data_IF_923422752699
#
_entry.id   IF_923422752699
#
_cell.length_a   1.000
_cell.length_b   1.000
_cell.length_c   1.000
_cell.angle_alpha   90.00
_cell.angle_beta   90.00
_cell.angle_gamma   90.00
#
_symmetry.space_group_name_H-M   'P 1'
#
loop_
_entity.id
_entity.type
_entity.pdbx_description
1 polymer ?
#
# COMPACT_ATOMS: atom_id res chain seq x y z
N UNK A 1 -7.15 18.13 31.47
CA UNK A 1 -7.84 18.13 30.05
C UNK A 1 -7.87 16.87 29.43
N UNK A 2 -8.40 15.50 30.05
CA UNK A 2 -8.64 14.33 29.35
C UNK A 2 -8.91 14.10 27.80
N UNK A 3 -7.83 13.69 26.91
CA UNK A 3 -8.03 13.51 25.38
C UNK A 3 -8.59 12.12 25.49
N UNK A 4 -9.85 12.31 25.43
CA UNK A 4 -10.40 10.85 24.72
C UNK A 4 -9.59 10.27 23.39
N UNK A 5 -8.87 9.40 23.77
CA UNK A 5 -8.76 8.35 22.58
C UNK A 5 -10.02 7.62 22.10
N UNK A 6 -10.45 8.34 21.09
CA UNK A 6 -11.65 7.57 20.71
C UNK A 6 -11.03 5.96 20.10
N UNK A 7 -10.95 5.00 20.68
CA UNK A 7 -10.74 3.71 19.71
C UNK A 7 -11.64 3.52 18.48
N UNK A 8 -11.60 3.79 17.45
CA UNK A 8 -12.21 3.18 16.38
C UNK A 8 -12.00 1.81 16.28
N UNK A 9 -13.45 1.52 16.98
CA UNK A 9 -14.01 -0.17 16.71
C UNK A 9 -13.89 0.03 15.63
N UNK A 10 -12.91 -0.67 14.86
CA UNK A 10 -13.12 -0.94 13.42
C UNK A 10 -13.87 -2.95 13.23
N UNK A 11 -15.12 -2.03 12.92
CA UNK A 11 -16.06 -3.05 12.37
C UNK A 11 -15.11 -4.11 11.79
N UNK A 12 -15.58 -5.75 11.76
CA UNK A 12 -14.17 -6.77 11.53
C UNK A 12 -15.32 -7.18 10.13
N UNK A 13 -14.81 -6.05 9.21
CA UNK A 13 -14.61 -5.96 7.46
C UNK A 13 -14.13 -8.04 7.68
N UNK A 14 -14.56 -8.37 6.66
CA UNK A 14 -14.04 -10.03 6.27
C UNK A 14 -12.74 -9.90 5.65
N UNK A 15 -11.76 -10.49 6.59
CA UNK A 15 -10.27 -10.24 6.50
C UNK A 15 -10.24 -10.64 4.90
N UNK A 16 -11.21 -11.28 3.86
CA UNK A 16 -11.34 -11.30 2.92
C UNK A 16 -10.85 -10.10 1.97
N UNK A 17 -12.09 -9.19 2.48
CA UNK A 17 -12.05 -7.78 1.63
C UNK A 17 -10.90 -7.01 1.94
N UNK A 18 -9.96 -7.13 2.95
CA UNK A 18 -8.87 -6.84 3.29
C UNK A 18 -7.82 -6.93 2.43
N UNK A 19 -7.48 -8.26 1.91
CA UNK A 19 -6.88 -9.19 1.17
C UNK A 19 -6.95 -8.49 0.56
N UNK A 20 -8.28 -8.83 -0.16
CA UNK A 20 -8.65 -8.02 -1.75
C UNK A 20 -8.57 -6.59 -2.28
N UNK A 21 -8.26 -5.58 -1.35
CA UNK A 21 -8.02 -4.64 -1.00
C UNK A 21 -6.30 -4.07 -1.27
N UNK A 22 -5.95 -5.19 -0.10
CA UNK A 22 -4.01 -4.77 -0.12
C UNK A 22 -3.66 -5.38 -1.95
N UNK A 23 -4.61 -6.65 -2.33
CA UNK A 23 -4.13 -7.33 -3.54
C UNK A 23 -4.30 -6.04 -5.15
N UNK A 24 -5.47 -5.67 -4.81
CA UNK A 24 -5.93 -3.81 -5.50
C UNK A 24 -4.40 -3.59 -5.57
N UNK A 25 -4.07 -2.74 -4.35
CA UNK A 25 -3.26 -1.81 -4.12
C UNK A 25 -1.78 -2.06 -4.72
N UNK A 26 -1.75 -3.27 -4.35
CA UNK A 26 0.08 -3.88 -4.97
C UNK A 26 -0.25 -4.06 -6.45
N UNK A 27 -1.27 -4.53 -6.89
CA UNK A 27 -1.36 -4.39 -8.48
C UNK A 27 -1.52 -2.72 -9.12
N UNK A 28 -2.10 -1.73 -8.24
CA UNK A 28 -1.87 -0.35 -8.83
C UNK A 28 -0.34 0.33 -8.92
N UNK A 29 -0.04 -0.27 -7.65
CA UNK A 29 1.85 0.30 -7.52
C UNK A 29 2.66 -0.79 -8.68
N UNK A 30 2.70 -2.27 -8.92
CA UNK A 30 3.34 -3.07 -9.76
C UNK A 30 3.53 -2.33 -11.02
N UNK A 31 1.70 -2.48 -11.75
CA UNK A 31 1.39 -1.46 -13.20
C UNK A 31 1.96 0.08 -13.00
N UNK A 32 1.97 0.88 -11.46
CA UNK A 32 2.61 2.44 -12.22
C UNK A 32 4.42 1.93 -11.93
N UNK A 33 5.08 1.12 -11.69
CA UNK A 33 6.35 0.93 -11.63
C UNK A 33 6.80 0.05 -13.26
N UNK A 34 6.19 -0.64 -13.76
CA UNK A 34 6.09 -0.83 -14.77
C UNK A 34 5.53 -0.10 -16.31
N UNK A 35 4.67 1.04 -16.27
CA UNK A 35 4.30 2.04 -17.21
C UNK A 35 5.45 3.47 -16.84
N UNK A 36 6.18 3.18 -15.82
CA UNK A 36 6.99 4.87 -15.77
C UNK A 36 8.86 4.35 -15.59
N UNK A 37 8.96 2.89 -14.99
CA UNK A 37 10.13 2.01 -15.04
C UNK A 37 10.61 2.21 -13.67
N UNK A 38 11.59 1.95 -13.46
CA UNK A 38 12.05 2.05 -11.88
C UNK A 38 12.06 2.99 -11.78
N UNK A 39 11.37 4.16 -10.61
CA UNK A 39 11.42 5.30 -10.68
C UNK A 39 11.57 5.10 -8.41
N UNK A 40 11.71 6.64 -8.06
CA UNK A 40 12.11 6.83 -6.52
C UNK A 40 10.59 6.32 -6.13
N UNK A 41 10.49 5.63 -4.79
CA UNK A 41 9.31 5.06 -4.68
C UNK A 41 8.98 6.56 -3.80
N UNK A 42 9.58 7.75 -3.80
CA UNK A 42 8.56 9.02 -3.11
C UNK A 42 7.87 9.27 -4.16
N UNK A 43 8.10 8.54 -5.65
CA UNK A 43 7.28 9.54 -6.97
C UNK A 43 6.27 8.32 -6.93
N UNK A 44 6.03 7.14 -6.59
CA UNK A 44 5.03 6.05 -6.73
C UNK A 44 3.89 6.67 -5.42
N UNK A 45 4.31 6.59 -4.39
CA UNK A 45 3.39 7.46 -3.45
C UNK A 45 2.76 8.37 -3.38
N UNK A 46 3.18 9.95 -4.57
CA UNK A 46 2.80 10.84 -5.32
C UNK A 46 2.23 10.76 -5.78
N UNK A 47 1.66 9.37 -7.02
CA UNK A 47 1.12 8.51 -8.23
C UNK A 47 0.19 7.76 -7.95
N UNK A 48 0.55 7.46 -6.79
CA UNK A 48 -0.71 6.29 -6.25
C UNK A 48 -1.28 6.49 -4.80
N UNK A 49 -1.29 8.18 -4.44
CA UNK A 49 -1.78 8.86 -3.45
C UNK A 49 -1.84 7.46 -2.33
N UNK A 50 -0.77 6.76 -1.83
CA UNK A 50 -0.65 5.89 -1.06
C UNK A 50 0.65 6.17 0.17
N UNK A 51 0.25 5.58 1.16
CA UNK A 51 1.38 6.19 2.67
C UNK A 51 2.62 5.79 1.85
N UNK A 52 3.60 6.47 2.11
CA UNK A 52 4.79 6.08 1.61
C UNK A 52 6.02 4.75 2.48
N UNK A 53 5.33 4.63 3.86
CA UNK A 53 5.08 3.04 4.25
C UNK A 53 4.46 1.70 3.53
N UNK A 54 3.48 2.14 2.73
CA UNK A 54 2.69 1.09 2.33
C UNK A 54 3.36 0.76 0.83
N UNK A 55 3.80 1.75 0.39
CA UNK A 55 4.86 1.91 -0.83
C UNK A 55 6.17 1.08 -0.78
N UNK A 56 6.87 1.57 0.30
CA UNK A 56 7.80 0.44 1.01
C UNK A 56 7.85 -0.80 1.06
N UNK A 57 6.55 -1.18 1.87
CA UNK A 57 5.99 -2.97 2.30
C UNK A 57 5.90 -3.20 0.85
N UNK A 58 5.31 -3.14 -0.19
CA UNK A 58 5.11 -3.18 -1.38
C UNK A 58 6.29 -3.28 -2.48
N UNK A 59 6.98 -2.58 -2.27
CA UNK A 59 8.41 -2.62 -3.35
C UNK A 59 8.85 -3.55 -2.61
N UNK A 60 9.26 -4.15 -1.39
CA UNK A 60 10.25 -5.07 -0.58
C UNK A 60 9.33 -6.69 -1.05
N UNK A 61 7.75 -7.02 -1.00
CA UNK A 61 7.50 -7.52 -1.42
C UNK A 61 7.53 -7.89 -2.68
N UNK A 62 7.43 -6.94 -4.10
CA UNK A 62 8.07 -7.08 -5.19
C UNK A 62 9.45 -7.65 -5.42
N UNK A 63 10.33 -7.14 -4.60
CA UNK A 63 11.39 -7.54 -4.72
C UNK A 63 11.80 -8.90 -4.49
N UNK A 64 11.47 -9.50 -2.80
CA UNK A 64 11.07 -10.87 -2.59
C UNK A 64 10.69 -11.65 -3.62
N UNK A 65 9.76 -11.20 -4.55
CA UNK A 65 9.13 -11.80 -5.80
C UNK A 65 10.16 -12.47 -7.17
N UNK A 66 10.91 -11.55 -6.60
CA UNK A 66 11.94 -11.17 -8.22
C UNK A 66 10.81 -9.72 -9.52
N UNK A 67 10.25 -9.55 -9.07
CA UNK A 67 9.50 -8.42 -10.01
C UNK A 67 9.96 -7.31 -10.11
N UNK A 68 10.20 -6.67 -9.33
CA UNK A 68 11.18 -5.10 -9.52
C UNK A 68 12.58 -4.72 -8.85
#
# INVERSE_FOLDING_TARGET
MPRTAATLIASPVPRGADRDRRRATAGVVLRSVLEHGPVARSTIARLTGLSPASVTDYCARFTRLGLV
#
